data_IF_601494846828
#
_entry.id   IF_601494846828
#
_cell.length_a   1.000
_cell.length_b   1.000
_cell.length_c   1.000
_cell.angle_alpha   90.00
_cell.angle_beta   90.00
_cell.angle_gamma   90.00
#
_symmetry.space_group_name_H-M   'P 1'
#
loop_
_entity.id
_entity.type
_entity.pdbx_description
1 polymer ?
#
# COMPACT_ATOMS: atom_id res chain seq x y z
N UNK A 1 117.98 16.25 31.25
CA UNK A 1 117.91 16.03 29.71
C UNK A 1 116.94 15.80 28.81
N UNK A 2 116.43 16.45 28.41
CA UNK A 2 115.00 16.88 28.02
C UNK A 2 114.87 16.38 26.65
N UNK A 3 113.81 15.70 26.18
CA UNK A 3 113.72 15.28 24.33
C UNK A 3 111.82 15.32 24.32
N UNK A 4 111.65 16.69 24.19
CA UNK A 4 110.07 16.83 23.53
C UNK A 4 110.32 15.89 22.41
N UNK A 5 109.83 14.99 22.56
CA UNK A 5 108.77 14.72 20.78
C UNK A 5 107.45 15.71 20.85
N UNK A 6 107.49 16.57 19.96
CA UNK A 6 106.83 17.78 19.25
C UNK A 6 105.72 16.44 18.36
N UNK A 7 104.83 15.63 18.39
CA UNK A 7 104.05 15.60 17.50
C UNK A 7 103.26 16.86 16.58
N UNK A 8 103.81 17.21 15.59
CA UNK A 8 103.63 18.14 14.80
C UNK A 8 102.58 17.46 13.91
N UNK A 9 101.54 18.26 13.97
CA UNK A 9 100.86 18.00 12.70
C UNK A 9 101.27 17.46 11.49
N UNK A 10 100.80 16.32 11.06
CA UNK A 10 101.15 16.12 9.49
C UNK A 10 100.05 16.55 8.16
N UNK A 11 99.44 17.38 8.71
CA UNK A 11 98.17 17.84 8.27
C UNK A 11 98.03 19.20 7.31
N UNK A 12 99.80 19.48 7.86
CA UNK A 12 100.55 21.20 7.30
C UNK A 12 101.11 21.27 5.85
N UNK A 13 101.42 19.52 5.21
CA UNK A 13 102.54 19.51 4.52
C UNK A 13 101.78 18.63 3.03
N UNK A 14 100.70 18.60 3.01
CA UNK A 14 100.20 17.78 1.81
C UNK A 14 100.00 18.48 0.76
N UNK A 15 101.10 18.88 -0.38
CA UNK A 15 100.88 19.13 -1.21
C UNK A 15 98.91 19.79 -2.07
N UNK A 16 99.30 20.49 -2.23
CA UNK A 16 97.43 21.37 -2.49
C UNK A 16 96.99 20.31 -3.59
N UNK A 17 97.63 19.94 -4.69
CA UNK A 17 97.72 18.92 -5.58
C UNK A 17 97.50 17.75 -5.28
N UNK A 18 97.71 16.74 -4.57
CA UNK A 18 97.57 15.77 -3.51
C UNK A 18 96.19 15.99 -2.77
N UNK A 19 95.88 17.19 -2.44
CA UNK A 19 94.77 16.91 -1.37
C UNK A 19 93.32 16.99 -2.58
N UNK A 20 93.71 17.74 -3.63
CA UNK A 20 92.36 17.98 -4.44
C UNK A 20 92.82 16.41 -5.40
N UNK A 21 93.72 15.19 -5.95
CA UNK A 21 93.57 14.04 -6.24
C UNK A 21 92.97 13.64 -5.06
N UNK A 22 92.93 13.28 -3.91
CA UNK A 22 92.38 12.98 -2.65
C UNK A 22 90.68 13.27 -2.75
N UNK A 23 90.29 14.36 -3.37
CA UNK A 23 89.25 14.62 -3.00
C UNK A 23 88.25 14.24 -4.01
N UNK A 24 88.68 14.14 -5.26
CA UNK A 24 88.45 13.91 -6.40
C UNK A 24 88.14 12.51 -6.49
N UNK A 25 89.23 11.40 -5.92
CA UNK A 25 88.64 10.40 -5.39
C UNK A 25 87.31 9.46 -4.76
N UNK A 26 87.57 10.74 -3.90
CA UNK A 26 86.63 10.49 -2.68
C UNK A 26 85.22 10.54 -3.46
N UNK A 27 84.78 12.08 -4.15
CA UNK A 27 83.93 12.16 -4.67
C UNK A 27 83.25 11.49 -5.85
N UNK A 28 84.50 10.75 -6.24
CA UNK A 28 83.97 9.18 -7.38
C UNK A 28 83.23 8.53 -6.78
N UNK A 29 83.72 8.34 -5.56
CA UNK A 29 83.31 6.77 -4.36
C UNK A 29 82.00 7.18 -3.59
N UNK A 30 81.41 7.71 -3.31
CA UNK A 30 80.18 8.45 -2.63
C UNK A 30 79.05 8.03 -3.62
N UNK A 31 78.07 7.09 -3.08
CA UNK A 31 77.57 6.92 -4.10
C UNK A 31 75.84 7.90 -3.90
N UNK A 32 76.24 8.86 -3.06
CA UNK A 32 74.99 9.85 -2.29
C UNK A 32 75.19 11.18 -3.46
N UNK A 33 74.15 11.86 -4.26
CA UNK A 33 74.48 13.28 -5.17
C UNK A 33 74.39 14.39 -3.93
N UNK A 34 73.83 14.41 -2.97
CA UNK A 34 74.12 15.72 -2.37
C UNK A 34 75.55 15.15 -1.39
N UNK A 35 75.98 14.35 -1.22
CA UNK A 35 77.26 14.11 -0.16
C UNK A 35 78.52 14.37 -1.12
N UNK A 36 78.50 13.93 -2.66
CA UNK A 36 79.02 14.74 -3.98
C UNK A 36 78.94 15.98 -3.83
N UNK A 37 78.18 17.00 -3.87
CA UNK A 37 77.91 18.14 -4.39
C UNK A 37 78.70 18.91 -2.95
N UNK A 38 78.82 18.44 -1.79
CA UNK A 38 79.36 18.99 -0.37
C UNK A 38 80.87 18.93 -0.32
N UNK A 39 81.36 17.75 -0.92
CA UNK A 39 82.54 17.40 -1.42
C UNK A 39 82.98 18.13 -2.56
N UNK A 40 82.57 18.64 -3.30
CA UNK A 40 82.76 19.45 -4.50
C UNK A 40 82.60 20.61 -4.06
N UNK A 41 81.91 21.33 -3.07
CA UNK A 41 81.79 22.63 -2.53
C UNK A 41 83.13 22.50 -1.66
N UNK A 42 83.38 21.65 -0.93
CA UNK A 42 84.97 21.80 0.16
C UNK A 42 85.62 21.65 -0.96
N UNK A 43 85.89 21.42 -2.44
CA UNK A 43 87.34 21.18 -3.36
C UNK A 43 86.81 22.65 -3.62
N UNK A 44 86.07 23.21 -4.19
CA UNK A 44 86.19 25.24 -4.46
C UNK A 44 86.73 25.60 -3.28
N UNK A 45 86.55 25.17 -1.97
CA UNK A 45 86.95 26.50 -0.99
C UNK A 45 88.30 26.61 -0.83
N UNK A 46 88.98 24.89 -1.30
CA UNK A 46 90.19 25.22 -0.85
C UNK A 46 91.47 25.28 -2.07
N UNK A 47 90.49 25.46 -3.43
CA UNK A 47 91.15 25.96 -4.73
C UNK A 47 91.19 27.58 -4.77
N UNK A 48 90.22 27.97 -3.97
CA UNK A 48 89.46 29.68 -4.35
C UNK A 48 90.66 30.34 -3.84
N UNK A 49 91.60 30.28 -2.56
CA UNK A 49 92.71 31.25 -2.36
C UNK A 49 94.02 31.13 -3.04
N UNK A 50 94.35 29.96 -3.23
CA UNK A 50 95.49 29.56 -4.33
C UNK A 50 95.07 29.69 -5.51
N UNK A 51 93.95 30.65 -5.88
CA UNK A 51 93.86 31.16 -7.72
C UNK A 51 94.82 32.80 -7.36
N UNK A 52 94.94 32.67 -6.66
CA UNK A 52 96.15 34.62 -6.76
C UNK A 52 94.48 35.67 -7.08
N UNK A 53 95.10 36.19 -8.13
CA UNK A 53 94.09 37.38 -9.14
C UNK A 53 92.94 36.78 -9.19
N UNK A 54 92.59 35.75 -9.48
CA UNK A 54 91.18 34.72 -10.04
C UNK A 54 90.49 34.38 -8.80
N UNK A 55 91.21 34.74 -7.55
CA UNK A 55 89.78 34.13 -6.79
C UNK A 55 88.68 34.99 -6.60
N UNK A 56 88.55 36.14 -6.46
CA UNK A 56 87.19 36.43 -6.78
C UNK A 56 86.52 36.34 -7.47
N UNK A 57 86.86 35.99 -9.06
CA UNK A 57 85.96 35.40 -9.92
C UNK A 57 85.26 34.06 -10.02
N UNK A 58 85.92 33.31 -9.02
CA UNK A 58 85.91 31.66 -9.23
C UNK A 58 84.90 31.80 -7.86
N UNK A 59 85.29 32.60 -6.86
CA UNK A 59 84.20 32.75 -5.55
C UNK A 59 82.93 33.21 -5.78
N UNK A 60 82.57 34.16 -7.01
CA UNK A 60 81.38 34.23 -6.97
C UNK A 60 80.89 33.51 -8.09
N UNK A 61 81.29 32.01 -9.49
CA UNK A 61 81.12 31.26 -9.67
C UNK A 61 80.76 30.26 -8.45
N UNK A 62 81.18 29.93 -7.53
CA UNK A 62 81.01 29.12 -6.47
C UNK A 62 79.78 29.49 -5.52
N UNK A 63 79.94 30.54 -5.20
CA UNK A 63 78.76 31.50 -4.95
C UNK A 63 77.28 30.97 -5.82
N UNK A 64 77.24 31.29 -7.53
CA UNK A 64 76.28 31.35 -7.98
C UNK A 64 75.53 30.07 -8.03
N UNK A 65 76.93 28.60 -8.19
CA UNK A 65 76.76 27.26 -7.84
C UNK A 65 76.12 27.42 -6.71
N UNK A 66 76.12 27.67 -5.92
CA UNK A 66 75.73 27.71 -4.45
C UNK A 66 74.33 27.60 -4.19
N UNK A 67 74.09 28.84 -4.86
CA UNK A 67 72.52 29.24 -4.88
C UNK A 67 71.60 28.93 -5.66
N UNK A 68 72.17 27.94 -7.04
CA UNK A 68 71.44 27.09 -7.69
C UNK A 68 71.08 25.73 -6.78
N UNK A 69 71.98 24.77 -6.03
CA UNK A 69 71.94 23.67 -5.61
C UNK A 69 70.90 23.89 -4.52
N UNK A 70 70.99 25.00 -3.68
CA UNK A 70 70.56 25.30 -2.25
C UNK A 70 69.40 26.56 -2.44
N UNK A 71 68.18 26.48 -1.72
CA UNK A 71 67.45 27.10 -1.52
C UNK A 71 67.94 28.29 -0.40
N UNK A 72 67.64 29.66 -1.37
CA UNK A 72 67.59 31.07 -0.94
C UNK A 72 66.66 31.29 0.19
N UNK A 73 65.48 30.63 0.60
CA UNK A 73 64.63 30.68 1.16
C UNK A 73 64.15 29.48 1.99
N UNK A 74 64.77 28.42 2.18
CA UNK A 74 64.64 27.32 3.27
C UNK A 74 65.47 27.03 3.82
N UNK A 75 66.19 26.92 4.93
CA UNK A 75 66.53 26.96 6.15
C UNK A 75 66.66 25.93 6.80
N UNK A 76 67.74 24.96 7.36
CA UNK A 76 67.25 23.92 8.56
C UNK A 76 68.06 24.10 9.47
N UNK A 77 67.52 23.78 10.66
CA UNK A 77 68.25 24.22 11.87
C UNK A 77 69.14 23.04 12.07
N UNK A 78 70.59 22.56 11.83
CA UNK A 78 70.97 21.54 12.36
C UNK A 78 71.76 21.46 13.80
N UNK A 79 71.38 20.83 14.54
CA UNK A 79 71.63 20.27 16.23
C UNK A 79 73.05 19.39 15.27
N UNK A 80 74.65 19.94 15.60
CA UNK A 80 75.57 19.58 15.59
C UNK A 80 76.27 18.84 16.99
N UNK A 81 75.58 17.54 17.17
CA UNK A 81 76.00 16.61 18.47
C UNK A 81 77.24 16.45 18.14
N UNK A 82 78.66 17.36 17.77
CA UNK A 82 79.67 16.53 18.11
C UNK A 82 79.73 16.36 19.61
N UNK A 83 80.32 14.79 19.62
CA UNK A 83 80.57 13.80 21.03
C UNK A 83 81.73 14.89 21.75
N UNK A 84 81.56 15.60 21.90
CA UNK A 84 83.15 16.55 22.85
C UNK A 84 82.39 16.82 24.23
N UNK A 85 81.99 16.58 25.21
CA UNK A 85 81.79 17.11 26.70
C UNK A 85 82.01 18.61 26.38
N UNK A 86 81.74 19.68 26.75
CA UNK A 86 81.73 20.90 27.17
C UNK A 86 82.43 21.91 25.64
N UNK A 87 81.28 22.24 25.17
CA UNK A 87 81.44 23.45 23.85
C UNK A 87 79.91 23.37 23.17
N UNK A 88 79.63 24.56 23.66
CA UNK A 88 78.42 25.17 24.00
C UNK A 88 77.50 24.58 22.25
N UNK A 89 76.05 24.36 22.18
CA UNK A 89 75.55 24.07 20.95
C UNK A 89 75.72 24.96 20.47
N UNK A 90 76.17 25.28 19.10
CA UNK A 90 75.68 26.16 17.93
C UNK A 90 74.89 25.32 16.77
N UNK A 91 73.63 25.82 17.36
CA UNK A 91 73.03 25.77 16.12
C UNK A 91 73.68 26.23 14.62
N UNK A 92 73.77 25.58 13.92
CA UNK A 92 74.19 26.28 12.49
C UNK A 92 72.65 25.93 11.28
N UNK A 93 72.57 26.93 10.93
CA UNK A 93 71.48 26.89 9.95
C UNK A 93 72.00 26.80 8.35
N UNK A 94 71.72 25.44 8.08
CA UNK A 94 71.99 25.22 6.81
C UNK A 94 71.15 25.72 5.73
N UNK A 95 71.34 26.14 4.48
CA UNK A 95 70.45 26.31 3.25
C UNK A 95 69.79 24.59 2.91
N UNK A 96 68.83 24.21 2.66
CA UNK A 96 68.09 23.19 2.08
C UNK A 96 68.81 22.97 0.46
N UNK A 97 68.92 22.17 0.11
CA UNK A 97 68.95 21.81 -1.65
C UNK A 97 67.67 21.47 -1.88
N UNK A 98 67.95 22.49 -3.40
CA UNK A 98 66.53 21.87 -4.10
C UNK A 98 65.80 20.16 -3.92
N UNK A 99 66.93 19.19 -3.98
CA UNK A 99 66.49 17.74 -4.29
C UNK A 99 65.71 17.63 -3.17
N UNK A 100 66.11 17.65 -2.12
CA UNK A 100 64.81 17.31 -0.55
C UNK A 100 63.71 18.60 -0.82
N UNK A 101 63.77 19.40 -1.29
CA UNK A 101 62.86 20.49 -1.39
C UNK A 101 61.86 19.67 -2.51
N UNK A 102 62.35 19.45 -4.14
CA UNK A 102 61.57 18.21 -4.82
C UNK A 102 61.02 16.91 -4.42
N UNK A 103 62.06 16.06 -3.53
CA UNK A 103 61.70 15.25 -2.51
C UNK A 103 59.91 14.95 -1.90
N UNK A 104 60.43 16.48 -1.09
CA UNK A 104 59.00 16.50 -0.23
C UNK A 104 57.66 17.41 -1.10
N UNK A 105 58.51 17.52 -2.01
CA UNK A 105 56.82 18.30 -3.27
C UNK A 105 56.49 16.77 -3.61
N UNK A 106 57.10 15.63 -4.24
CA UNK A 106 56.77 14.81 -4.95
C UNK A 106 55.82 13.22 -3.60
N UNK A 107 56.60 13.32 -2.54
CA UNK A 107 56.30 12.74 -1.17
C UNK A 107 54.43 13.46 -0.61
N UNK A 108 54.41 14.82 -0.96
CA UNK A 108 53.02 15.25 -0.47
C UNK A 108 51.92 15.08 -1.80
N UNK A 109 52.67 15.37 -3.31
CA UNK A 109 51.08 14.72 -4.59
C UNK A 109 51.15 13.37 -4.00
N UNK A 110 52.17 12.70 -3.62
CA UNK A 110 51.47 11.05 -3.67
C UNK A 110 50.96 10.64 -2.94
N UNK A 111 51.25 11.18 -1.32
CA UNK A 111 50.06 11.39 -0.63
C UNK A 111 48.69 11.95 -0.72
N UNK A 112 48.54 12.96 -1.30
CA UNK A 112 47.60 13.79 -2.05
C UNK A 112 46.64 12.48 -2.82
N UNK A 113 47.43 11.92 -3.88
CA UNK A 113 47.03 11.03 -4.71
C UNK A 113 46.38 10.32 -4.21
N UNK A 114 46.81 9.33 -3.09
CA UNK A 114 46.25 8.66 -1.88
C UNK A 114 45.22 8.58 -1.62
N UNK A 115 45.32 9.69 -1.08
CA UNK A 115 44.14 10.09 -0.18
C UNK A 115 42.68 10.30 -1.39
N UNK A 116 42.90 11.28 -2.49
CA UNK A 116 42.09 11.33 -3.49
C UNK A 116 41.37 9.89 -3.79
N UNK A 117 42.34 9.20 -4.48
CA UNK A 117 42.09 7.22 -4.75
C UNK A 117 41.54 6.44 -3.53
N UNK A 118 41.55 7.01 -2.13
CA UNK A 118 40.48 6.21 -1.39
C UNK A 118 39.43 6.71 -1.42
N UNK A 119 38.97 8.23 -1.64
CA UNK A 119 37.86 8.68 -1.75
C UNK A 119 36.82 8.49 -2.65
N UNK A 120 37.67 8.15 -3.71
CA UNK A 120 37.31 7.72 -5.27
C UNK A 120 36.41 6.08 -4.64
N UNK A 121 37.45 5.30 -4.16
CA UNK A 121 36.89 4.32 -4.05
C UNK A 121 35.83 3.91 -3.04
N UNK A 122 35.45 5.09 -1.60
CA UNK A 122 34.45 5.04 -0.90
C UNK A 122 33.11 5.35 -1.56
N UNK A 123 33.47 6.41 -2.59
CA UNK A 123 32.50 6.88 -3.71
C UNK A 123 32.01 5.99 -4.54
N UNK A 124 32.79 5.07 -5.20
CA UNK A 124 31.83 4.02 -6.38
C UNK A 124 31.61 3.23 -5.63
N UNK A 125 32.23 2.36 -4.05
CA UNK A 125 31.35 1.53 -3.25
C UNK A 125 30.19 1.95 -2.70
N UNK A 126 29.75 3.33 -2.52
CA UNK A 126 28.18 4.15 -2.20
C UNK A 126 27.83 3.82 -3.69
N UNK A 127 28.35 4.02 -4.22
CA UNK A 127 27.58 4.21 -5.35
C UNK A 127 26.34 2.82 -5.64
N UNK A 128 27.53 2.05 -5.95
CA UNK A 128 27.24 0.35 -6.36
C UNK A 128 26.24 0.26 -4.86
N UNK A 129 26.48 0.37 -3.74
CA UNK A 129 25.40 0.41 -2.96
C UNK A 129 23.84 0.52 -3.35
N UNK A 130 24.11 2.05 -3.41
CA UNK A 130 23.14 3.18 -3.80
C UNK A 130 22.50 2.53 -5.06
N UNK A 131 23.01 1.79 -6.09
CA UNK A 131 22.11 1.52 -7.16
C UNK A 131 21.93 -0.35 -7.06
N UNK A 132 22.42 -0.72 -6.27
CA UNK A 132 21.91 -2.25 -5.53
C UNK A 132 20.42 -2.00 -4.79
N UNK A 133 20.08 -0.88 -3.94
CA UNK A 133 19.39 -0.24 -3.42
C UNK A 133 18.27 -0.38 -4.10
N UNK A 134 18.34 0.62 -5.21
CA UNK A 134 17.55 1.21 -6.24
C UNK A 134 16.78 0.41 -6.64
N UNK A 135 17.74 -0.89 -7.46
CA UNK A 135 17.58 -2.30 -8.42
C UNK A 135 16.27 -2.88 -7.29
N UNK A 136 16.79 -3.34 -6.04
CA UNK A 136 15.97 -3.91 -5.12
C UNK A 136 14.61 -3.22 -4.75
N UNK A 137 14.48 -1.79 -4.69
CA UNK A 137 13.39 -1.02 -4.66
C UNK A 137 12.18 -1.01 -6.00
N UNK A 138 13.10 -1.32 -6.59
CA UNK A 138 12.22 -1.25 -8.55
C UNK A 138 11.24 -2.60 -8.37
N UNK A 139 11.73 -3.64 -8.10
CA UNK A 139 11.43 -4.85 -8.13
C UNK A 139 10.71 -4.80 -7.04
N UNK A 140 10.81 -4.26 -5.72
CA UNK A 140 9.59 -4.56 -5.24
C UNK A 140 8.23 -3.99 -5.33
N UNK A 141 8.43 -2.73 -5.98
CA UNK A 141 7.22 -1.71 -6.58
C UNK A 141 7.02 -2.53 -7.84
N UNK A 142 7.76 -2.83 -8.53
CA UNK A 142 6.52 -3.87 -9.49
C UNK A 142 6.21 -4.95 -9.17
N UNK A 143 6.18 -6.02 -7.99
CA UNK A 143 5.95 -6.75 -7.13
C UNK A 143 4.37 -6.29 -6.55
N UNK A 144 4.35 -5.10 -6.28
CA UNK A 144 3.32 -4.42 -5.46
C UNK A 144 2.51 -4.05 -6.82
N UNK A 145 3.17 -3.47 -7.90
CA UNK A 145 1.94 -3.22 -9.08
C UNK A 145 1.10 -4.47 -9.85
N UNK A 146 2.04 -5.44 -9.74
CA UNK A 146 1.60 -7.12 -10.01
C UNK A 146 -0.15 -7.48 -9.20
N UNK A 147 0.63 -7.10 -7.94
CA UNK A 147 -0.29 -7.64 -6.73
C UNK A 147 -1.41 -6.73 -6.69
N UNK A 148 -1.29 -5.49 -6.92
CA UNK A 148 -2.84 -4.42 -6.77
C UNK A 148 -3.24 -4.81 -8.35
N UNK A 149 -2.73 -5.21 -9.61
CA UNK A 149 -3.35 -5.22 -10.56
C UNK A 149 -4.37 -6.77 -10.58
N UNK A 150 -4.02 -7.79 -9.70
CA UNK A 150 -4.29 -8.79 -9.44
C UNK A 150 -5.82 -8.37 -8.31
N UNK A 151 -5.67 -8.06 -7.55
CA UNK A 151 -6.50 -6.94 -6.25
C UNK A 151 -7.89 -6.42 -7.56
N UNK A 152 -7.06 -5.98 -8.45
CA UNK A 152 -8.62 -5.19 -8.91
C UNK A 152 -9.29 -5.85 -9.87
N UNK A 153 -8.48 -6.81 -10.61
CA UNK A 153 -8.86 -7.72 -11.64
C UNK A 153 -10.07 -8.57 -10.89
N UNK A 154 -9.42 -9.03 -9.55
CA UNK A 154 -10.34 -10.21 -8.58
C UNK A 154 -12.10 -8.82 -7.89
N UNK A 155 -11.33 -7.82 -7.68
CA UNK A 155 -12.58 -6.68 -7.64
C UNK A 155 -13.42 -6.67 -8.26
N UNK A 156 -13.07 -6.51 -9.34
CA UNK A 156 -14.00 -6.25 -10.53
C UNK A 156 -14.78 -7.53 -10.93
N UNK A 157 -14.32 -9.02 -10.82
CA UNK A 157 -14.91 -10.47 -10.53
C UNK A 157 -16.13 -10.71 -10.04
N UNK A 158 -15.97 -9.67 -8.57
CA UNK A 158 -16.55 -9.93 -7.81
C UNK A 158 -17.94 -8.79 -7.61
N UNK A 159 -17.71 -7.61 -8.27
CA UNK A 159 -18.41 -6.87 -8.53
C UNK A 159 -19.64 -7.31 -9.20
N UNK A 160 -18.68 -8.12 -10.70
CA UNK A 160 -19.78 -8.46 -11.76
C UNK A 160 -20.90 -9.64 -11.10
N UNK A 161 -20.27 -10.19 -10.11
CA UNK A 161 -20.93 -11.34 -9.69
C UNK A 161 -21.76 -10.86 -8.72
N UNK A 162 -21.86 -9.86 -8.00
CA UNK A 162 -22.65 -9.30 -6.97
C UNK A 162 -24.07 -8.56 -8.07
N UNK A 163 -23.56 -7.88 -8.91
CA UNK A 163 -24.62 -7.20 -9.79
C UNK A 163 -25.58 -8.25 -10.63
N UNK A 164 -25.04 -9.50 -10.48
CA UNK A 164 -25.47 -10.46 -11.69
C UNK A 164 -26.29 -11.12 -10.39
N UNK A 165 -25.87 -11.17 -9.17
CA UNK A 165 -26.83 -11.79 -7.87
C UNK A 165 -27.83 -10.76 -8.14
N UNK A 166 -27.74 -9.27 -7.26
CA UNK A 166 -28.74 -8.56 -7.30
C UNK A 166 -29.75 -8.70 -8.48
N UNK A 167 -29.86 -8.94 -9.50
CA UNK A 167 -30.46 -8.84 -10.67
C UNK A 167 -31.32 -10.14 -10.89
N UNK A 168 -30.71 -11.16 -10.05
CA UNK A 168 -31.26 -12.36 -9.70
C UNK A 168 -32.37 -12.33 -8.51
N UNK A 169 -31.19 -11.51 -7.41
CA UNK A 169 -32.62 -11.52 -6.44
C UNK A 169 -34.50 -10.43 -6.64
N UNK A 170 -33.79 -9.66 -7.79
CA UNK A 170 -34.53 -8.97 -7.88
C UNK A 170 -35.98 -9.13 -9.37
N UNK A 171 -35.46 -10.38 -10.08
CA UNK A 171 -36.20 -11.31 -11.22
C UNK A 171 -36.95 -12.34 -9.66
N UNK A 172 -36.65 -12.50 -8.52
CA UNK A 172 -37.55 -13.56 -7.62
C UNK A 172 -37.73 -13.03 -7.04
N UNK A 173 -37.83 -11.67 -6.56
CA UNK A 173 -38.59 -10.75 -5.70
C UNK A 173 -40.36 -10.71 -6.81
N UNK A 174 -39.61 -10.05 -8.09
CA UNK A 174 -41.54 -9.91 -9.01
C UNK A 174 -41.97 -11.07 -9.16
N UNK A 175 -41.04 -12.47 -9.44
CA UNK A 175 -41.42 -13.92 -9.20
C UNK A 175 -42.57 -14.16 -8.08
N UNK A 176 -41.92 -14.14 -7.02
CA UNK A 176 -42.76 -13.91 -5.59
C UNK A 176 -43.82 -12.95 -5.86
N UNK A 177 -43.92 -11.90 -6.28
CA UNK A 177 -44.94 -10.84 -6.02
C UNK A 177 -46.11 -11.63 -6.96
N UNK A 178 -45.69 -12.11 -8.48
CA UNK A 178 -46.96 -12.30 -9.02
C UNK A 178 -47.56 -14.01 -9.03
N UNK A 179 -46.34 -14.43 -8.21
CA UNK A 179 -47.15 -16.25 -7.69
C UNK A 179 -48.23 -15.58 -6.74
N UNK A 180 -47.94 -14.88 -5.87
CA UNK A 180 -48.59 -13.96 -4.60
C UNK A 180 -49.87 -14.11 -4.91
N UNK A 181 -49.68 -13.01 -6.24
CA UNK A 181 -50.91 -12.03 -6.42
C UNK A 181 -51.80 -13.50 -7.14
N UNK A 182 -51.25 -14.48 -8.21
CA UNK A 182 -51.96 -15.31 -8.60
C UNK A 182 -52.55 -16.28 -7.79
N UNK A 183 -52.25 -16.58 -6.25
CA UNK A 183 -52.52 -17.46 -5.44
C UNK A 183 -53.81 -16.83 -4.40
N UNK A 184 -53.77 -15.16 -4.43
CA UNK A 184 -54.87 -14.53 -3.81
C UNK A 184 -55.78 -14.63 -5.30
N UNK A 185 -55.87 -14.23 -6.29
CA UNK A 185 -56.74 -14.52 -7.12
C UNK A 185 -57.49 -15.94 -6.87
N UNK A 186 -56.54 -16.94 -7.03
CA UNK A 186 -57.43 -18.36 -7.03
C UNK A 186 -58.52 -18.48 -5.62
N UNK A 187 -57.62 -17.89 -4.38
CA UNK A 187 -58.42 -18.35 -3.01
C UNK A 187 -59.63 -17.28 -3.37
N UNK A 188 -59.57 -16.17 -3.64
CA UNK A 188 -61.23 -15.38 -4.13
C UNK A 188 -61.91 -16.00 -5.16
N UNK A 189 -61.49 -16.55 -6.56
CA UNK A 189 -62.49 -17.16 -7.07
C UNK A 189 -62.87 -18.74 -6.59
N UNK A 190 -62.04 -19.46 -6.01
CA UNK A 190 -62.70 -20.58 -5.14
C UNK A 190 -63.23 -20.29 -4.35
N UNK A 191 -63.17 -18.90 -3.19
CA UNK A 191 -64.34 -18.94 -2.19
C UNK A 191 -65.94 -18.34 -2.97
N UNK A 192 -65.87 -17.44 -4.41
CA UNK A 192 -66.88 -17.17 -5.51
C UNK A 192 -67.66 -18.43 -5.57
N UNK A 193 -67.10 -19.73 -5.95
CA UNK A 193 -67.38 -20.85 -6.44
C UNK A 193 -67.80 -21.80 -5.09
N UNK A 194 -66.80 -21.54 -4.42
CA UNK A 194 -67.75 -22.48 -2.68
C UNK A 194 -69.22 -21.83 -2.30
N UNK A 195 -69.25 -20.44 -2.47
CA UNK A 195 -70.42 -19.61 -2.05
C UNK A 195 -71.61 -19.89 -2.91
N UNK A 196 -71.05 -19.73 -4.52
CA UNK A 196 -72.49 -20.32 -5.51
C UNK A 196 -72.75 -21.82 -5.09
N UNK A 197 -71.77 -23.00 -4.75
CA UNK A 197 -72.43 -24.40 -4.31
C UNK A 197 -72.90 -24.28 -3.33
N UNK A 198 -72.60 -23.41 -1.82
CA UNK A 198 -73.44 -23.33 -0.71
C UNK A 198 -74.99 -22.76 -1.65
N UNK A 199 -75.11 -22.23 -2.47
CA UNK A 199 -76.45 -21.30 -2.61
C UNK A 199 -77.74 -22.40 -3.49
N UNK A 200 -76.49 -23.52 -4.48
CA UNK A 200 -77.51 -23.72 -5.26
C UNK A 200 -77.85 -24.99 -4.42
N UNK A 201 -76.81 -25.46 -3.35
CA UNK A 201 -76.75 -26.98 -2.43
C UNK A 201 -78.27 -26.85 -1.78
N UNK A 202 -78.39 -25.15 -1.17
CA UNK A 202 -79.89 -25.09 -0.24
C UNK A 202 -81.23 -24.77 -1.67
N UNK A 203 -80.67 -24.47 -2.30
CA UNK A 203 -81.77 -24.32 -3.61
C UNK A 203 -82.27 -25.78 -3.74
N UNK A 204 -81.27 -27.01 -3.79
CA UNK A 204 -81.97 -28.35 -3.92
C UNK A 204 -82.18 -28.75 -2.61
N UNK A 205 -81.81 -28.25 -1.38
CA UNK A 205 -82.15 -28.91 -0.19
C UNK A 205 -84.47 -28.63 -0.44
N UNK A 206 -84.17 -26.81 -0.58
CA UNK A 206 -85.42 -26.25 -0.25
C UNK A 206 -86.56 -27.23 -1.61
N UNK A 207 -85.88 -27.45 -2.87
CA UNK A 207 -86.78 -28.32 -4.10
C UNK A 207 -86.89 -29.83 -3.14
N UNK A 208 -86.24 -30.32 -2.49
CA UNK A 208 -86.10 -31.90 -2.01
C UNK A 208 -87.69 -31.77 -0.96
N UNK A 209 -87.31 -30.79 0.06
CA UNK A 209 -88.14 -30.28 0.77
C UNK A 209 -89.98 -30.05 0.09
N UNK A 210 -89.58 -29.45 -1.10
CA UNK A 210 -91.09 -29.46 -1.86
C UNK A 210 -91.99 -30.63 -2.37
N UNK A 211 -90.71 -31.20 -3.08
CA UNK A 211 -90.80 -32.82 -3.43
C UNK A 211 -91.56 -33.96 -2.72
N UNK A 212 -91.12 -33.69 -1.06
CA UNK A 212 -91.20 -34.94 -0.16
C UNK A 212 -92.73 -34.85 0.61
N UNK A 213 -92.70 -33.48 0.49
CA UNK A 213 -94.30 -33.22 0.48
C UNK A 213 -94.93 -33.71 -0.42
N UNK A 214 -95.03 -33.49 -1.78
CA UNK A 214 -95.43 -34.24 -2.75
C UNK A 214 -96.13 -35.85 -2.58
N UNK A 215 -94.57 -36.44 -2.26
CA UNK A 215 -94.05 -37.49 -2.30
C UNK A 215 -95.09 -38.46 -0.92
N UNK A 216 -95.07 -37.45 0.16
CA UNK A 216 -95.63 -38.00 1.36
C UNK A 216 -97.03 -37.93 1.03
N UNK A 217 -97.46 -37.21 0.14
CA UNK A 217 -99.25 -36.90 -0.35
C UNK A 217 -99.88 -38.07 -1.34
N UNK A 218 -98.69 -38.85 -2.03
CA UNK A 218 -98.61 -39.44 -2.80
C UNK A 218 -98.65 -40.98 -1.68
N UNK A 219 -97.58 -40.79 -1.27
CA UNK A 219 -97.93 -42.20 -0.22
C UNK A 219 -98.95 -42.54 0.49
N UNK A 220 -99.90 -41.49 0.58
CA UNK A 220 -100.83 -41.65 1.73
C UNK A 220 -102.19 -41.57 0.88
N UNK A 221 -101.82 -41.59 -0.34
CA UNK A 221 -103.19 -41.88 -1.57
C UNK A 221 -103.04 -42.98 -1.63
N UNK A 222 -102.25 -43.44 -1.89
CA UNK A 222 -101.07 -44.97 -2.19
C UNK A 222 -102.12 -45.76 -0.82
N UNK A 223 -101.40 -45.77 0.02
CA UNK A 223 -102.14 -46.20 1.72
C UNK A 223 -103.91 -46.04 1.59
N UNK A 224 -104.08 -44.70 1.39
CA UNK A 224 -105.60 -44.95 1.51
C UNK A 224 -106.11 -46.32 0.59
N UNK A 225 -105.57 -45.89 -0.80
CA UNK A 225 -106.28 -47.40 -2.10
C UNK A 225 -105.63 -48.39 -1.44
N UNK A 226 -104.64 -48.61 -0.74
CA UNK A 226 -104.08 -49.69 -0.22
C UNK A 226 -105.09 -50.63 1.05
N UNK A 227 -105.74 -49.87 1.82
CA UNK A 227 -106.09 -49.56 2.95
C UNK A 227 -107.96 -49.84 2.65
N UNK A 228 -108.42 -49.07 1.99
CA UNK A 228 -110.02 -49.24 1.37
C UNK A 228 -110.32 -50.35 0.89
N UNK A 229 -109.52 -51.74 0.67
CA UNK A 229 -109.81 -53.13 0.87
C UNK A 229 -110.03 -53.79 2.14
N UNK A 230 -109.99 -52.66 3.42
CA UNK A 230 -109.89 -53.23 4.77
C UNK A 230 -111.34 -52.38 5.49
N UNK A 231 -112.39 -52.22 4.88
CA UNK A 231 -113.77 -51.58 6.01
C UNK A 231 -114.06 -53.09 6.86
N UNK A 232 -113.90 -52.47 8.00
CA UNK A 232 -114.42 -53.03 9.02
C UNK A 232 -114.49 -51.67 10.47
N UNK A 233 -115.57 -51.65 10.88
CA UNK A 233 -115.94 -50.40 11.41
C UNK A 233 -116.15 -51.10 13.32
N UNK A 234 -115.45 -50.08 13.96
CA UNK A 234 -116.11 -49.95 15.10
C UNK A 234 -115.18 -49.17 16.15
N UNK A 235 -116.54 -48.18 16.84
CA UNK A 235 -116.49 -47.00 17.66
C UNK A 235 -115.70 -47.04 19.01
N UNK A 236 -115.82 -45.59 19.19
CA UNK A 236 -116.19 -44.80 20.27
C UNK A 236 -115.61 -43.25 20.80
N UNK A 237 -116.34 -42.45 20.77
CA UNK A 237 -116.27 -41.11 22.00
C UNK A 237 -114.79 -41.01 22.51
N UNK A 238 -114.34 -39.60 22.31
CA UNK A 238 -115.08 -38.21 22.86
C UNK A 238 -114.41 -36.87 22.72
N UNK A 239 -115.19 -36.03 22.88
CA UNK A 239 -114.74 -34.87 23.64
C UNK A 239 -114.57 -33.62 22.64
N UNK A 240 -115.40 -32.60 22.36
CA UNK A 240 -115.10 -31.14 22.93
C UNK A 240 -114.63 -30.35 21.55
N UNK A 241 -115.54 -29.46 21.25
CA UNK A 241 -115.11 -27.71 20.70
C UNK A 241 -115.15 -27.32 19.68
N UNK A 242 -116.24 -26.97 19.21
CA UNK A 242 -116.50 -26.03 18.24
C UNK A 242 -116.11 -24.84 18.62
N UNK A 243 -115.30 -23.63 18.26
CA UNK A 243 -115.70 -22.41 17.86
C UNK A 243 -114.48 -21.53 17.51
N UNK A 244 -115.40 -20.95 16.21
CA UNK A 244 -114.85 -19.46 15.66
C UNK A 244 -113.57 -19.46 14.65
N UNK A 245 -113.44 -20.14 13.48
CA UNK A 245 -113.04 -19.68 12.34
C UNK A 245 -113.39 -18.66 11.35
N UNK A 246 -113.18 -17.30 11.76
CA UNK A 246 -113.76 -16.21 10.71
C UNK A 246 -112.31 -15.05 11.33
N UNK A 247 -111.24 -15.41 11.63
CA UNK A 247 -109.87 -14.28 11.71
C UNK A 247 -109.15 -14.31 11.60
N UNK A 248 -108.37 -15.21 10.52
CA UNK A 248 -106.87 -15.23 10.52
C UNK A 248 -106.33 -14.23 9.12
N UNK A 249 -107.67 -13.80 8.29
CA UNK A 249 -107.31 -13.63 7.02
C UNK A 249 -107.23 -12.18 7.01
N UNK A 250 -107.89 -11.50 7.95
CA UNK A 250 -107.48 -9.61 7.76
C UNK A 250 -106.46 -9.67 8.56
N UNK A 251 -105.80 -10.53 9.69
CA UNK A 251 -104.58 -10.11 10.11
C UNK A 251 -103.09 -10.39 9.45
N UNK A 252 -103.43 -11.61 8.21
CA UNK A 252 -102.12 -11.87 7.86
C UNK A 252 -102.55 -10.76 6.29
N UNK A 253 -103.49 -10.18 6.44
CA UNK A 253 -103.84 -8.90 5.00
C UNK A 253 -103.12 -7.57 5.22
N UNK A 254 -103.12 -7.30 6.47
CA UNK A 254 -102.88 -6.25 7.22
C UNK A 254 -100.89 -5.77 7.70
N UNK A 255 -100.98 -7.13 7.94
CA UNK A 255 -99.22 -7.28 7.79
C UNK A 255 -98.66 -7.48 6.74
N UNK A 256 -99.39 -8.42 5.49
CA UNK A 256 -98.69 -7.95 4.07
C UNK A 256 -98.71 -6.54 3.65
N UNK A 257 -99.81 -5.57 4.36
CA UNK A 257 -100.03 -3.99 3.92
C UNK A 257 -98.78 -3.42 4.67
N UNK A 258 -98.76 -3.93 5.72
CA UNK A 258 -97.61 -3.06 6.79
C UNK A 258 -95.91 -3.75 5.95
N UNK A 259 -96.21 -4.74 5.57
CA UNK A 259 -94.58 -5.36 4.85
C UNK A 259 -94.48 -4.59 3.35
N UNK A 260 -95.39 -4.69 2.59
CA UNK A 260 -95.28 -3.47 1.71
C UNK A 260 -94.94 -2.03 1.46
N UNK A 261 -95.35 -1.23 2.44
CA UNK A 261 -95.17 -0.01 2.80
C UNK A 261 -94.00 0.02 3.17
N UNK A 262 -93.58 -0.97 3.99
CA UNK A 262 -91.77 -1.13 4.52
C UNK A 262 -90.97 -1.26 3.22
N UNK A 263 -91.15 -2.37 2.69
CA UNK A 263 -90.71 -1.68 0.97
C UNK A 263 -90.53 -0.88 0.42
N UNK A 264 -91.67 -0.41 0.23
CA UNK A 264 -91.37 1.16 -1.14
C UNK A 264 -91.12 2.02 0.00
N UNK A 265 -90.94 2.17 1.31
CA UNK A 265 -90.13 3.62 2.21
C UNK A 265 -87.92 2.72 2.16
N UNK A 266 -88.58 1.59 2.27
CA UNK A 266 -86.64 1.09 1.33
C UNK A 266 -86.43 1.11 0.65
N UNK A 267 -86.99 1.23 -1.09
CA UNK A 267 -86.53 1.20 -2.22
C UNK A 267 -86.41 2.72 -2.35
N UNK A 268 -87.55 3.42 -1.19
CA UNK A 268 -87.15 5.32 -1.99
C UNK A 268 -85.61 5.38 -1.07
N UNK A 269 -85.07 5.22 0.24
CA UNK A 269 -84.12 5.16 0.53
C UNK A 269 -83.13 4.71 -0.57
N UNK A 270 -83.43 3.62 -0.89
CA UNK A 270 -82.14 3.26 -1.63
C UNK A 270 -81.94 4.02 -2.92
N UNK A 271 -83.28 4.47 -3.73
CA UNK A 271 -83.35 5.20 -5.10
C UNK A 271 -82.44 6.79 -4.73
N UNK A 272 -82.60 7.22 -3.14
CA UNK A 272 -82.01 8.39 -2.61
C UNK A 272 -80.96 8.43 -2.51
N UNK A 273 -79.96 7.54 -1.68
CA UNK A 273 -79.02 6.87 -1.96
C UNK A 273 -77.95 6.75 -3.13
N UNK A 274 -78.63 6.11 -4.25
CA UNK A 274 -78.00 5.84 -5.50
C UNK A 274 -77.80 7.09 -6.39
N UNK A 275 -79.34 8.16 -6.31
CA UNK A 275 -79.07 9.48 -6.63
C UNK A 275 -77.55 10.09 -6.20
N UNK A 276 -77.74 10.19 -5.16
CA UNK A 276 -76.47 10.88 -3.79
C UNK A 276 -75.08 10.44 -4.48
N UNK A 277 -75.38 9.11 -5.02
CA UNK A 277 -74.07 8.53 -4.97
C UNK A 277 -73.58 9.05 -6.72
N UNK A 278 -74.69 9.12 -7.50
CA UNK A 278 -74.03 9.20 -8.98
C UNK A 278 -73.83 10.98 -9.25
N UNK A 279 -75.11 11.59 -8.27
CA UNK A 279 -74.30 12.88 -8.68
C UNK A 279 -73.16 13.71 -7.92
N UNK A 280 -72.39 13.05 -7.34
CA UNK A 280 -71.17 13.56 -7.02
C UNK A 280 -70.03 12.90 -7.57
#
# INVERSE_FOLDING_TARGET
MTTRNSSTDLTDQISPTLALDIAIKEIDQSGHDDERMVLAFNAFDQIIPQLGVFSPLVANLRNEFFDCVYSNQFTVEQIQNKASRKRKRIACIERLSYKVLCERLIDEQQYQLSVFENKMSDVETNLAEKNRDLNQSFEKIQQIENAKQKLMNELSAMRTTLNEKDKLIETLKEECERTRFNCEQEIYNTQLKVKEIIENQATTEALIDELSKYKQGFDQMEEAFMDSSSHRPSGKKDGNQVENQDEPFVQVKNQLMLDIQVAIRLEEQMLTLLNMTTEG
#
